data_IF_756155919221
#
_entry.id   IF_756155919221
#
_cell.length_a   1.000
_cell.length_b   1.000
_cell.length_c   1.000
_cell.angle_alpha   90.00
_cell.angle_beta   90.00
_cell.angle_gamma   90.00
#
_symmetry.space_group_name_H-M   'P 1'
#
loop_
_entity.id
_entity.type
_entity.pdbx_description
1 polymer ?
#
# COMPACT_ATOMS: atom_id res chain seq x y z
N UNK A 1 15.68 10.40 -9.68
CA UNK A 1 14.60 9.66 -9.18
C UNK A 1 13.44 9.34 -9.63
N UNK A 2 13.43 7.82 -9.71
CA UNK A 2 12.42 7.16 -10.85
C UNK A 2 11.34 6.28 -9.89
N UNK A 3 10.32 6.16 -10.61
CA UNK A 3 9.02 5.53 -9.64
C UNK A 3 9.84 4.04 -8.95
N UNK A 4 10.41 3.16 -9.66
CA UNK A 4 11.02 2.36 -9.04
C UNK A 4 12.19 2.43 -7.77
N UNK A 5 12.95 3.83 -7.94
CA UNK A 5 13.37 3.93 -6.64
C UNK A 5 12.72 4.81 -5.86
N UNK A 6 11.77 5.18 -5.86
CA UNK A 6 10.08 5.37 -4.71
C UNK A 6 9.95 4.13 -4.03
N UNK A 7 9.56 3.24 -4.92
CA UNK A 7 9.02 1.63 -4.61
C UNK A 7 9.71 1.12 -3.18
N UNK A 8 11.14 1.34 -3.63
CA UNK A 8 12.00 0.80 -2.88
C UNK A 8 12.73 1.61 -1.51
N UNK A 9 11.94 2.37 -1.33
CA UNK A 9 12.94 3.52 -0.35
C UNK A 9 11.38 3.75 0.61
N UNK A 10 12.04 2.93 2.04
CA UNK A 10 11.25 3.29 2.95
C UNK A 10 11.56 5.04 3.58
N UNK A 11 12.49 5.42 3.49
CA UNK A 11 12.56 6.87 3.75
C UNK A 11 10.81 8.04 3.00
N UNK A 12 10.89 8.08 1.43
CA UNK A 12 9.77 8.78 1.05
C UNK A 12 8.66 7.86 0.69
N UNK A 13 8.37 6.68 1.60
CA UNK A 13 6.67 6.02 1.43
C UNK A 13 6.56 6.21 2.96
N UNK A 14 7.62 6.52 4.16
CA UNK A 14 7.69 6.64 5.22
C UNK A 14 7.43 8.47 5.28
N UNK A 15 7.69 9.01 4.63
CA UNK A 15 7.62 10.72 4.38
C UNK A 15 6.26 10.64 4.07
N UNK A 16 5.51 10.17 3.27
CA UNK A 16 4.49 10.17 2.50
C UNK A 16 3.46 9.90 3.62
N UNK A 17 3.60 8.74 3.94
CA UNK A 17 2.31 8.20 5.06
C UNK A 17 2.54 9.44 6.13
N UNK A 18 3.90 9.48 7.00
CA UNK A 18 3.32 10.86 7.97
C UNK A 18 2.93 12.28 7.72
N UNK A 19 3.30 12.69 6.22
CA UNK A 19 2.36 13.64 5.69
C UNK A 19 1.01 13.79 5.85
N UNK A 20 0.23 12.70 5.37
CA UNK A 20 -1.41 12.50 5.06
C UNK A 20 -1.77 11.28 5.41
N UNK A 21 -1.06 10.98 6.17
CA UNK A 21 -1.83 9.71 6.57
C UNK A 21 -2.19 8.26 5.89
N UNK A 22 -1.69 7.98 4.79
CA UNK A 22 -1.63 6.68 3.75
C UNK A 22 -0.21 6.90 2.53
N UNK A 23 0.06 6.01 2.04
CA UNK A 23 0.25 5.93 0.93
C UNK A 23 -0.61 5.45 -0.04
N UNK A 24 -0.15 5.84 -1.49
CA UNK A 24 -1.09 5.04 -2.39
C UNK A 24 0.08 5.30 -3.60
N UNK A 25 -0.99 4.85 -4.95
CA UNK A 25 -0.39 4.85 -6.13
C UNK A 25 0.15 6.46 -6.80
N UNK A 26 -0.52 7.37 -6.55
CA UNK A 26 -0.48 8.50 -7.08
C UNK A 26 0.35 9.22 -6.28
N UNK A 27 1.21 9.03 -4.97
CA UNK A 27 2.24 9.69 -4.45
C UNK A 27 3.63 9.22 -4.82
N UNK A 28 3.48 8.66 -6.15
CA UNK A 28 4.74 8.66 -6.53
C UNK A 28 5.10 9.85 -7.61
N UNK A 29 4.14 10.84 -7.50
CA UNK A 29 4.13 11.84 -8.31
C UNK A 29 5.08 13.10 -7.52
N UNK A 30 5.34 12.91 -6.00
CA UNK A 30 5.29 13.52 -5.35
C UNK A 30 7.23 13.36 -5.07
N UNK A 31 7.79 12.14 -5.88
CA UNK A 31 8.93 11.97 -5.68
C UNK A 31 9.93 13.13 -6.12
N UNK A 32 10.70 13.60 -5.07
CA UNK A 32 11.17 15.06 -5.42
C UNK A 32 10.66 16.66 -4.95
N UNK A 33 9.70 16.27 -3.77
CA UNK A 33 8.96 16.96 -3.38
C UNK A 33 10.07 17.18 -1.99
N UNK A 34 10.25 18.75 -2.31
CA UNK A 34 11.56 19.09 -1.00
C UNK A 34 11.21 19.06 0.35
N UNK A 35 9.89 19.48 0.52
CA UNK A 35 9.19 18.98 1.99
C UNK A 35 9.04 17.87 2.64
N UNK A 36 8.77 16.62 1.37
CA UNK A 36 9.16 15.33 1.87
C UNK A 36 10.36 15.03 2.03
N UNK A 37 11.25 15.59 1.17
CA UNK A 37 12.99 14.96 1.39
C UNK A 37 13.07 15.14 2.63
N UNK A 38 12.93 16.45 2.95
CA UNK A 38 13.03 17.67 4.74
C UNK A 38 12.72 16.37 5.83
N UNK A 39 11.42 15.79 5.24
CA UNK A 39 10.85 15.11 6.63
C UNK A 39 11.69 13.62 6.29
N UNK A 40 11.83 13.25 5.23
CA UNK A 40 12.56 11.80 4.91
C UNK A 40 14.13 12.12 5.98
N UNK A 41 14.76 13.14 5.65
CA UNK A 41 15.97 13.11 6.05
C UNK A 41 15.94 12.96 7.92
N UNK A 42 14.78 12.95 8.38
CA UNK A 42 14.26 12.66 9.65
C UNK A 42 14.18 11.53 10.42
N UNK A 43 14.32 10.46 9.25
CA UNK A 43 14.19 9.34 9.34
C UNK A 43 15.35 8.35 9.85
N UNK A 44 15.34 7.49 10.83
CA UNK A 44 16.41 6.43 10.61
C UNK A 44 15.59 5.28 10.80
N UNK A 45 16.22 3.91 9.86
CA UNK A 45 16.13 2.88 9.70
C UNK A 45 17.15 1.97 10.41
N UNK A 46 16.72 1.26 11.03
CA UNK A 46 17.15 0.47 12.39
C UNK A 46 16.85 -1.34 12.15
N UNK A 47 17.96 -1.69 11.88
CA UNK A 47 17.62 -3.43 11.99
C UNK A 47 17.02 -3.77 13.63
N UNK A 48 16.27 -4.63 13.41
CA UNK A 48 15.96 -5.27 14.62
C UNK A 48 15.48 -6.54 14.69
N UNK A 49 16.31 -7.32 14.79
CA UNK A 49 16.72 -9.15 14.61
C UNK A 49 15.41 -9.49 15.53
N UNK A 50 14.96 -9.36 16.30
CA UNK A 50 13.86 -9.76 17.06
C UNK A 50 12.50 -9.65 16.76
N UNK A 51 11.88 -9.00 15.29
CA UNK A 51 11.36 -8.84 14.19
C UNK A 51 11.35 -10.15 13.52
N UNK A 52 12.21 -10.74 13.58
CA UNK A 52 12.99 -11.74 12.60
C UNK A 52 12.70 -13.44 13.66
N UNK A 53 13.29 -13.09 14.60
CA UNK A 53 13.01 -14.67 15.70
C UNK A 53 11.54 -15.65 15.02
N UNK A 54 12.01 -16.70 15.07
CA UNK A 54 11.08 -17.73 14.98
C UNK A 54 9.77 -17.38 13.87
N UNK A 55 10.25 -16.60 12.42
CA UNK A 55 9.48 -16.56 11.76
C UNK A 55 9.95 -16.90 10.21
N UNK A 56 8.75 -17.53 9.90
CA UNK A 56 9.10 -17.95 8.43
C UNK A 56 9.33 -16.97 7.16
N UNK A 57 8.81 -16.04 7.45
CA UNK A 57 8.79 -14.81 6.77
C UNK A 57 8.75 -13.38 7.61
N UNK A 58 10.07 -12.90 7.78
CA UNK A 58 10.06 -11.72 8.73
C UNK A 58 9.74 -10.74 8.18
N UNK A 59 8.84 -10.28 7.78
CA UNK A 59 8.42 -8.77 7.16
C UNK A 59 7.73 -7.69 8.33
N UNK A 60 7.49 -7.81 9.45
CA UNK A 60 7.29 -7.01 10.45
C UNK A 60 8.48 -5.66 10.66
N UNK A 61 7.26 -4.54 10.99
CA UNK A 61 8.31 -3.14 11.61
C UNK A 61 7.67 -2.61 12.80
N UNK A 62 8.86 -1.94 13.00
CA UNK A 62 8.46 -1.27 14.61
C UNK A 62 8.58 0.32 14.32
N UNK A 63 7.65 1.30 14.11
CA UNK A 63 7.25 2.32 14.08
C UNK A 63 7.84 3.37 15.17
N UNK A 64 8.71 3.98 15.53
CA UNK A 64 8.54 5.25 16.62
C UNK A 64 8.86 6.56 16.00
N UNK A 65 7.72 7.12 16.21
CA UNK A 65 7.40 8.60 16.54
C UNK A 65 7.74 9.68 17.69
N UNK A 66 9.02 10.74 17.82
CA UNK A 66 8.96 11.50 18.65
C UNK A 66 8.12 12.52 18.04
N UNK A 67 7.39 12.61 19.54
CA UNK A 67 6.64 14.34 18.77
C UNK A 67 6.96 15.22 20.17
N UNK A 68 6.13 16.48 20.33
CA UNK A 68 6.54 17.22 21.55
C UNK A 68 5.68 16.37 22.77
N UNK A 69 4.27 15.70 22.43
CA UNK A 69 3.64 15.38 23.50
C UNK A 69 4.25 13.74 23.67
N UNK A 70 5.60 13.19 23.37
CA UNK A 70 5.94 12.00 23.42
C UNK A 70 6.32 11.29 22.80
N UNK A 71 6.94 9.83 22.83
CA UNK A 71 7.58 8.69 22.21
C UNK A 71 5.90 8.14 21.71
N UNK A 72 5.72 7.64 20.44
CA UNK A 72 4.40 7.05 19.58
C UNK A 72 5.01 5.83 19.81
N UNK A 73 4.74 4.75 19.60
CA UNK A 73 5.63 3.01 18.90
C UNK A 73 4.39 2.33 18.53
N UNK A 74 4.25 1.41 17.52
CA UNK A 74 3.59 0.88 17.17
C UNK A 74 4.31 -0.50 16.45
N UNK A 75 3.98 -1.58 16.66
CA UNK A 75 4.78 -2.70 15.96
C UNK A 75 3.52 -3.35 14.85
N UNK A 76 4.26 -3.51 13.91
CA UNK A 76 3.16 -4.33 12.84
C UNK A 76 3.83 -5.83 12.38
N UNK A 77 3.63 -6.39 13.02
CA UNK A 77 4.00 -7.87 13.08
C UNK A 77 4.16 -8.66 11.73
N UNK A 78 2.67 -8.16 10.69
CA UNK A 78 2.76 -8.97 8.82
C UNK A 78 2.18 -7.91 8.57
N UNK A 79 2.71 -8.04 7.66
CA UNK A 79 2.18 -7.05 6.13
C UNK A 79 0.77 -7.47 6.26
N UNK A 80 0.31 -6.34 5.46
CA UNK A 80 -1.07 -6.98 5.24
C UNK A 80 -1.13 -7.68 3.33
N UNK A 81 -1.65 -8.93 3.74
CA UNK A 81 -1.76 -9.23 2.25
C UNK A 81 -0.93 -10.61 2.77
N UNK A 82 -0.33 -11.51 3.69
CA UNK A 82 0.43 -12.47 4.05
C UNK A 82 -0.83 -13.46 4.61
N UNK A 83 -0.65 -14.73 4.61
CA UNK A 83 -1.92 -15.53 4.94
C UNK A 83 -2.81 -15.33 6.44
N UNK A 84 -2.22 -14.83 7.30
CA UNK A 84 -2.76 -14.38 8.61
C UNK A 84 -3.12 -13.02 8.79
N UNK A 85 -2.76 -12.60 7.74
CA UNK A 85 -3.56 -10.87 7.38
C UNK A 85 -4.30 -10.78 5.94
N UNK A 86 -4.53 -11.82 5.50
CA UNK A 86 -4.77 -11.64 4.11
C UNK A 86 -6.31 -10.61 3.78
N UNK A 87 -6.54 -9.90 3.30
CA UNK A 87 -7.72 -8.73 2.82
C UNK A 87 -8.75 -9.91 2.50
N UNK A 88 -10.15 -9.01 3.26
CA UNK A 88 -11.50 -9.74 2.69
C UNK A 88 -11.77 -9.67 1.26
N UNK A 89 -12.67 -10.00 0.83
CA UNK A 89 -13.26 -9.85 -0.77
C UNK A 89 -13.58 -7.82 -0.79
N UNK A 90 -14.41 -7.39 0.23
CA UNK A 90 -14.20 -6.47 0.11
C UNK A 90 -12.82 -5.56 0.91
N UNK A 91 -12.23 -5.44 0.88
CA UNK A 91 -11.37 -4.66 0.65
C UNK A 91 -10.22 -4.85 -0.42
N UNK A 92 -10.44 -6.22 -0.88
CA UNK A 92 -9.37 -6.76 -2.28
C UNK A 92 -10.56 -5.74 -3.21
N UNK A 93 -11.71 -5.51 -3.32
CA UNK A 93 -12.64 -4.78 -4.10
C UNK A 93 -12.18 -3.31 -4.26
N UNK A 94 -12.11 -2.96 -2.95
CA UNK A 94 -12.30 -1.26 -2.60
C UNK A 94 -10.62 -0.81 -2.79
N UNK A 95 -9.93 -1.91 -2.86
CA UNK A 95 -8.13 -1.66 -3.36
C UNK A 95 -8.41 -1.55 -4.51
N UNK A 96 -8.99 -2.53 -5.55
CA UNK A 96 -9.28 -2.57 -6.86
C UNK A 96 -9.76 -1.28 -7.42
N UNK A 97 -11.08 -1.29 -7.11
CA UNK A 97 -12.20 0.26 -7.33
C UNK A 97 -11.27 1.44 -7.02
N UNK A 98 -9.83 1.76 -6.73
CA UNK A 98 -9.61 2.83 -6.11
C UNK A 98 -8.53 3.24 -7.18
N UNK A 99 -7.49 2.09 -7.60
CA UNK A 99 -6.73 2.43 -8.95
C UNK A 99 -7.26 2.23 -10.52
N UNK A 100 -8.69 1.61 -10.46
CA UNK A 100 -9.64 1.20 -11.79
C UNK A 100 -10.60 2.73 -11.85
N UNK A 101 -10.87 3.38 -11.07
CA UNK A 101 -11.68 4.31 -11.28
C UNK A 101 -11.13 5.22 -11.92
N UNK A 102 -10.12 6.06 -11.81
CA UNK A 102 -9.57 7.01 -12.52
C UNK A 102 -9.33 6.73 -13.65
N UNK A 103 -9.20 5.28 -13.88
CA UNK A 103 -8.91 5.02 -15.44
C UNK A 103 -10.62 4.48 -16.22
N UNK A 104 -11.06 3.74 -16.12
CA UNK A 104 -12.06 3.25 -16.08
C UNK A 104 -13.34 3.67 -16.03
N UNK A 105 -13.53 4.95 -15.08
CA UNK A 105 -14.51 5.40 -14.56
C UNK A 105 -15.84 4.76 -14.27
N UNK A 106 -16.92 5.27 -14.56
CA UNK A 106 -18.03 3.89 -14.23
C UNK A 106 -18.40 2.67 -14.25
N UNK A 107 -17.14 2.33 -15.91
CA UNK A 107 -16.97 1.11 -15.84
C UNK A 107 -15.98 -0.33 -14.93
N UNK A 108 -15.81 0.75 -14.01
CA UNK A 108 -14.46 0.13 -12.75
C UNK A 108 -15.97 -0.97 -12.03
N UNK A 109 -16.75 -0.71 -11.63
CA UNK A 109 -17.69 -0.54 -10.57
C UNK A 109 -18.29 -2.32 -11.31
N UNK A 110 -18.46 -2.31 -12.80
CA UNK A 110 -19.04 -3.28 -13.44
C UNK A 110 -17.75 -4.22 -13.71
N UNK A 111 -16.56 -3.55 -13.97
CA UNK A 111 -15.65 -4.73 -13.99
C UNK A 111 -15.57 -5.62 -12.77
N UNK A 112 -15.57 -4.67 -11.61
CA UNK A 112 -15.68 -5.60 -10.56
C UNK A 112 -16.19 -6.25 -9.85
N UNK A 113 -17.46 -6.25 -10.47
CA UNK A 113 -18.98 -7.33 -10.11
C UNK A 113 -18.54 -8.52 -10.78
N UNK A 114 -18.25 -7.99 -12.47
CA UNK A 114 -17.62 -9.36 -13.60
C UNK A 114 -16.63 -10.07 -13.12
N UNK A 115 -15.68 -9.54 -12.14
CA UNK A 115 -14.80 -10.12 -11.85
C UNK A 115 -15.48 -11.17 -10.68
N UNK A 116 -15.55 -10.60 -9.53
CA UNK A 116 -16.06 -11.44 -8.47
C UNK A 116 -17.14 -12.20 -8.84
N UNK A 117 -18.22 -12.32 -10.09
CA UNK A 117 -18.83 -13.05 -10.78
C UNK A 117 -18.32 -14.04 -11.44
N UNK A 118 -17.35 -14.20 -12.27
CA UNK A 118 -17.07 -14.92 -12.97
C UNK A 118 -16.98 -16.36 -13.21
N UNK A 119 -17.89 -17.22 -12.06
CA UNK A 119 -17.59 -18.56 -12.43
C UNK A 119 -19.11 -18.19 -13.09
N UNK A 120 -20.20 -17.23 -12.95
CA UNK A 120 -21.35 -16.71 -13.64
C UNK A 120 -21.45 -17.31 -14.86
N UNK A 121 -20.01 -16.96 -15.39
CA UNK A 121 -19.69 -16.25 -17.29
C UNK A 121 -19.99 -17.59 -18.00
N UNK A 122 -19.96 -17.70 -19.04
CA UNK A 122 -19.93 -18.93 -19.97
C UNK A 122 -18.33 -18.28 -20.44
N UNK A 123 -18.41 -17.14 -20.56
CA UNK A 123 -17.04 -17.12 -21.65
C UNK A 123 -16.61 -15.90 -20.67
N UNK A 124 -15.26 -16.01 -20.50
CA UNK A 124 -14.10 -14.64 -19.42
C UNK A 124 -13.85 -13.41 -20.76
N UNK A 125 -14.23 -13.57 -21.69
CA UNK A 125 -13.92 -12.46 -22.89
C UNK A 125 -15.58 -11.17 -22.35
N UNK A 126 -16.56 -12.34 -21.99
CA UNK A 126 -17.21 -10.40 -21.62
C UNK A 126 -17.56 -10.15 -20.54
N UNK A 127 -16.34 -10.66 -19.47
CA UNK A 127 -15.78 -9.65 -18.51
C UNK A 127 -14.39 -8.66 -18.89
N UNK A 128 -13.82 -8.90 -20.36
CA UNK A 128 -12.67 -8.68 -20.29
C UNK A 128 -12.99 -7.28 -21.20
N UNK A 129 -14.24 -7.17 -22.20
CA UNK A 129 -14.50 -5.89 -22.44
C UNK A 129 -14.67 -4.66 -21.59
N UNK A 130 -14.92 -4.80 -20.51
CA UNK A 130 -15.27 -3.82 -19.67
C UNK A 130 -14.31 -3.05 -19.10
N UNK A 131 -12.47 -4.06 -19.30
CA UNK A 131 -11.63 -3.01 -19.06
C UNK A 131 -10.86 -2.58 -20.33
N UNK A 132 -11.48 -2.59 -21.46
CA UNK A 132 -10.87 -1.85 -22.69
C UNK A 132 -11.27 -0.21 -22.96
#
# INVERSE_FOLDING_TARGET
>A
TSIVGGQFSMFFTGAVALDQGRFGWDDYARLGDAALDALADRFDVVQDDRLETGRSHPFGARVSITTEDGVHERLHADPSGEPSSFPDAQAMQQKFLTLARPVLNGRADQLADAILSLEGFDRVETATHLGR
#
